data_IF_134449487544
#
_entry.id   IF_134449487544
#
_cell.length_a   1.000
_cell.length_b   1.000
_cell.length_c   1.000
_cell.angle_alpha   90.00
_cell.angle_beta   90.00
_cell.angle_gamma   90.00
#
_symmetry.space_group_name_H-M   'P 1'
#
loop_
_entity.id
_entity.type
_entity.pdbx_description
1 polymer ?
#
# COMPACT_ATOMS: atom_id res chain seq x y z
N UNK A 1 -6.74 -8.04 19.08
CA UNK A 1 -7.11 -7.90 18.12
C UNK A 1 -7.52 -6.09 18.01
N UNK A 2 -7.04 -5.61 16.13
CA UNK A 2 -6.61 -4.49 16.24
C UNK A 2 -7.67 -4.02 15.59
N UNK A 3 -7.80 -2.50 15.45
CA UNK A 3 -9.43 -1.73 14.82
C UNK A 3 -8.53 -0.80 13.44
N UNK A 4 -9.29 -1.10 12.32
CA UNK A 4 -9.04 0.10 11.26
C UNK A 4 -8.76 1.73 11.97
N UNK A 5 -9.72 1.98 12.47
CA UNK A 5 -9.58 3.15 13.80
C UNK A 5 -7.91 3.27 14.00
N UNK A 6 -7.35 2.32 14.91
CA UNK A 6 -6.08 2.38 15.55
C UNK A 6 -5.18 2.51 14.09
N UNK A 7 -5.14 2.01 13.10
CA UNK A 7 -4.48 1.58 12.05
C UNK A 7 -4.21 3.09 11.39
N UNK A 8 -5.40 3.60 11.05
CA UNK A 8 -5.67 5.15 10.69
C UNK A 8 -4.42 5.70 11.50
N UNK A 9 -4.81 5.78 12.65
CA UNK A 9 -4.29 6.72 13.33
C UNK A 9 -2.93 6.42 13.63
N UNK A 10 -2.30 5.21 13.52
CA UNK A 10 -0.78 4.77 13.38
C UNK A 10 -0.28 5.78 11.86
N UNK A 11 -1.60 5.94 10.77
CA UNK A 11 -0.89 6.23 8.92
C UNK A 11 -0.82 7.33 9.16
N UNK A 12 -1.48 8.10 10.24
CA UNK A 12 -1.50 9.59 10.21
C UNK A 12 -0.27 10.32 10.79
N UNK A 13 0.60 9.68 11.44
CA UNK A 13 1.95 9.84 11.56
C UNK A 13 3.41 9.89 10.52
N UNK A 14 2.62 8.99 8.93
CA UNK A 14 3.15 8.89 7.73
C UNK A 14 3.00 10.03 7.58
N UNK A 15 4.33 11.11 7.16
CA UNK A 15 4.63 12.29 6.37
C UNK A 15 5.33 11.73 4.53
N UNK A 16 6.13 11.03 4.77
CA UNK A 16 6.95 10.66 3.60
C UNK A 16 7.02 9.10 3.29
N UNK A 17 7.65 8.48 2.33
CA UNK A 17 8.13 7.03 2.37
C UNK A 17 9.46 7.15 3.89
N UNK A 18 10.30 7.69 3.85
CA UNK A 18 11.00 7.49 5.18
C UNK A 18 10.13 6.96 6.81
N UNK A 19 9.14 7.86 6.45
CA UNK A 19 8.38 7.33 7.81
C UNK A 19 7.36 6.29 8.12
N UNK A 20 7.25 5.52 6.44
CA UNK A 20 6.74 4.10 6.36
C UNK A 20 7.37 2.59 6.85
N UNK A 21 8.79 2.80 7.13
CA UNK A 21 9.52 1.51 8.19
C UNK A 21 8.63 1.84 9.76
N UNK A 22 8.77 2.75 10.05
CA UNK A 22 8.37 2.35 11.23
C UNK A 22 6.64 2.51 11.69
N UNK A 23 5.81 2.99 10.59
CA UNK A 23 4.30 2.58 10.96
C UNK A 23 4.33 1.12 10.92
N UNK A 24 4.90 0.64 9.65
CA UNK A 24 5.24 -1.04 9.32
C UNK A 24 5.16 -1.52 10.94
N UNK A 25 6.42 -1.12 11.82
CA UNK A 25 6.71 -1.72 12.80
C UNK A 25 5.34 -1.67 13.84
N UNK A 26 5.37 -0.44 13.89
CA UNK A 26 3.67 0.12 14.90
C UNK A 26 2.56 -1.21 14.59
N UNK A 27 2.15 -0.87 13.37
CA UNK A 27 0.61 -1.81 13.41
C UNK A 27 1.23 -3.73 13.47
N UNK A 28 2.17 -3.98 12.84
CA UNK A 28 2.99 -5.13 13.53
C UNK A 28 3.33 -5.66 14.50
N UNK A 29 3.31 -4.49 15.70
CA UNK A 29 2.80 -4.76 17.10
C UNK A 29 1.74 -4.71 17.41
N UNK A 30 0.41 -4.13 16.74
CA UNK A 30 -0.86 -4.21 16.93
C UNK A 30 -1.38 -5.58 16.53
N UNK A 31 -0.63 -6.22 15.78
CA UNK A 31 -0.63 -7.82 15.40
C UNK A 31 -1.23 -7.98 13.89
N UNK A 32 -0.91 -7.05 13.36
CA UNK A 32 -1.29 -6.84 11.42
C UNK A 32 0.03 -7.73 11.36
N UNK A 33 -0.34 -8.70 10.32
CA UNK A 33 0.50 -10.10 9.48
C UNK A 33 0.69 -9.44 8.45
N UNK A 34 -0.42 -9.27 7.05
CA UNK A 34 -0.23 -8.43 6.41
C UNK A 34 -1.44 -7.49 6.15
N UNK A 35 -1.57 -6.94 4.67
CA UNK A 35 -2.38 -5.93 4.36
C UNK A 35 -2.20 -5.96 2.71
N UNK A 36 -3.65 -5.94 2.28
CA UNK A 36 -3.82 -5.35 0.59
C UNK A 36 -4.03 -4.11 0.78
N UNK A 37 -3.74 -3.42 -0.37
CA UNK A 37 -4.36 -1.94 -1.16
C UNK A 37 -4.35 -1.91 -1.87
N UNK A 38 -5.93 -1.76 -2.67
CA UNK A 38 -6.60 -1.56 -3.88
C UNK A 38 -6.59 -0.32 -4.53
N UNK A 39 -5.53 -0.36 -6.02
CA UNK A 39 -5.82 1.27 -6.06
C UNK A 39 -6.94 1.81 -6.44
N UNK A 40 -8.27 0.98 -7.10
CA UNK A 40 -8.87 2.07 -7.49
C UNK A 40 -9.68 2.80 -6.71
N UNK A 41 -9.55 2.60 -4.79
CA UNK A 41 -10.60 3.19 -4.40
C UNK A 41 -10.06 3.77 -2.90
N UNK A 42 -8.53 3.14 -2.62
CA UNK A 42 -7.84 3.16 -1.47
C UNK A 42 -8.32 2.66 -0.85
N UNK A 43 -9.04 1.35 -0.96
CA UNK A 43 -9.37 0.79 0.44
C UNK A 43 -8.46 -0.35 0.76
N UNK A 44 -8.33 -0.90 2.10
CA UNK A 44 -7.01 -1.72 2.52
C UNK A 44 -8.02 -2.62 3.12
N UNK A 45 -7.46 -4.05 2.90
CA UNK A 45 -7.90 -5.18 3.76
C UNK A 45 -6.26 -6.05 4.50
N UNK A 46 -7.20 -5.78 5.71
CA UNK A 46 -6.12 -6.25 6.93
C UNK A 46 -5.93 -7.32 7.49
N UNK A 47 -5.04 -8.08 7.47
CA UNK A 47 -4.78 -9.83 8.14
C UNK A 47 -3.85 -9.75 8.96
N UNK A 48 -4.92 -10.57 10.40
CA UNK A 48 -4.09 -10.60 11.26
C UNK A 48 -3.79 -12.13 11.58
N UNK A 49 -3.33 -12.78 13.12
CA UNK A 49 -3.29 -14.13 13.46
C UNK A 49 -4.86 -14.63 13.23
N UNK A 50 -5.25 -16.02 13.52
CA UNK A 50 -5.93 -16.79 13.42
C UNK A 50 -7.45 -16.32 12.74
N UNK A 51 -6.91 -16.28 11.37
CA UNK A 51 -7.52 -15.79 10.16
C UNK A 51 -8.65 -14.41 10.60
N UNK A 52 -8.04 -13.64 11.69
CA UNK A 52 -8.38 -12.22 11.69
C UNK A 52 -8.49 -10.91 10.61
N UNK A 53 -9.61 -10.62 9.99
CA UNK A 53 -9.48 -9.69 8.96
C UNK A 53 -10.57 -8.33 9.12
N UNK A 54 -10.09 -7.09 8.92
CA UNK A 54 -10.94 -6.44 8.97
C UNK A 54 -10.48 -5.66 7.58
N UNK A 55 -11.21 -4.81 7.36
CA UNK A 55 -11.33 -3.72 5.84
C UNK A 55 -11.58 -2.19 6.48
N UNK A 56 -11.10 -1.33 5.85
CA UNK A 56 -10.82 0.12 5.49
C UNK A 56 -12.26 0.17 4.62
N UNK A 57 -13.05 1.56 4.34
CA UNK A 57 -13.53 2.31 3.26
C UNK A 57 -13.14 2.79 2.42
N UNK A 58 -13.81 2.35 1.28
CA UNK A 58 -13.09 3.61 0.34
C UNK A 58 -12.87 4.82 0.48
N UNK A 59 -11.45 5.38 0.03
CA UNK A 59 -11.84 6.45 0.65
C UNK A 59 -11.62 7.75 -0.56
N UNK A 60 -11.83 7.09 -2.07
CA UNK A 60 -11.66 7.74 -2.71
C UNK A 60 -12.83 7.06 -3.63
N UNK A 61 -13.10 8.27 -4.67
CA UNK A 61 -14.25 7.70 -6.33
C UNK A 61 -13.20 6.94 -6.79
N UNK A 62 -13.75 6.04 -7.43
CA UNK A 62 -12.89 5.15 -8.04
C UNK A 62 -12.42 5.61 -9.28
N UNK A 63 -11.10 4.68 -8.79
CA UNK A 63 -10.04 5.08 -10.35
C UNK A 63 -10.05 3.84 -11.71
N UNK A 64 -9.64 4.43 -12.31
CA UNK A 64 -9.91 3.49 -13.80
C UNK A 64 -8.24 3.03 -13.99
N UNK A 65 -8.12 1.90 -13.33
CA UNK A 65 -6.62 1.40 -13.90
C UNK A 65 -6.85 0.86 -15.07
N UNK A 66 -5.02 1.32 -15.89
CA UNK A 66 -5.11 1.08 -17.18
C UNK A 66 -4.53 -0.32 -17.51
N UNK A 67 -5.12 -0.69 -18.64
CA UNK A 67 -4.73 -2.60 -19.00
C UNK A 67 -3.67 -2.99 -19.11
N UNK A 68 -2.50 -1.94 -19.25
CA UNK A 68 -0.86 -2.14 -20.04
C UNK A 68 -0.38 -1.67 -18.33
N UNK A 69 0.56 -2.40 -18.57
CA UNK A 69 1.57 -2.05 -17.13
C UNK A 69 2.36 -1.42 -17.87
N UNK A 70 2.95 0.14 -17.17
CA UNK A 70 4.28 0.27 -17.49
C UNK A 70 5.30 0.32 -16.28
N UNK A 71 6.00 -0.45 -16.35
CA UNK A 71 6.78 -0.38 -15.11
C UNK A 71 7.79 0.94 -14.83
N UNK A 72 8.21 1.06 -16.12
CA UNK A 72 9.27 2.08 -16.10
C UNK A 72 8.66 3.55 -15.50
N UNK A 73 7.80 3.78 -16.11
CA UNK A 73 6.80 4.57 -15.28
C UNK A 73 6.37 4.68 -13.81
N UNK A 74 6.02 3.92 -13.75
CA UNK A 74 5.65 3.08 -12.25
C UNK A 74 6.63 3.27 -11.52
N UNK A 75 7.61 2.82 -11.39
CA UNK A 75 9.35 3.27 -10.43
C UNK A 75 9.82 4.17 -10.45
N UNK A 76 9.48 5.08 -11.42
CA UNK A 76 9.42 6.62 -11.69
C UNK A 76 8.47 7.40 -10.82
N UNK A 77 7.23 7.01 -10.80
CA UNK A 77 6.35 7.60 -10.25
C UNK A 77 6.73 7.24 -8.43
N UNK A 78 6.94 6.36 -8.35
CA UNK A 78 7.18 5.73 -6.73
C UNK A 78 8.57 5.80 -6.33
N UNK A 79 9.38 6.61 -6.73
CA UNK A 79 10.91 7.14 -6.40
C UNK A 79 10.33 8.32 -6.16
N UNK A 80 9.69 9.13 -6.83
CA UNK A 80 9.32 10.72 -6.45
C UNK A 80 8.65 10.62 -5.16
N UNK A 81 7.62 9.64 -4.98
CA UNK A 81 6.61 9.40 -3.70
C UNK A 81 7.76 9.27 -2.78
N UNK A 82 7.75 8.21 -2.61
CA UNK A 82 8.82 8.30 -1.36
C UNK A 82 10.05 9.03 -1.28
N UNK A 83 10.39 9.98 -1.84
CA UNK A 83 10.99 11.39 -1.93
C UNK A 83 10.16 12.52 -0.91
N UNK A 84 8.94 12.18 -0.74
CA UNK A 84 7.71 12.94 -0.42
C UNK A 84 7.26 14.27 -1.29
N UNK A 85 7.64 13.76 -2.39
CA UNK A 85 7.44 15.06 -3.56
C UNK A 85 5.55 14.85 -4.37
N UNK A 86 4.76 13.73 -3.46
CA UNK A 86 3.53 13.65 -3.91
C UNK A 86 3.37 13.16 -2.74
N UNK A 87 1.77 13.20 -2.87
CA UNK A 87 0.79 13.18 -1.96
C UNK A 87 0.61 12.21 -2.16
N UNK A 88 -0.03 11.14 -0.94
CA UNK A 88 -0.78 9.83 -1.39
C UNK A 88 -1.79 9.56 -2.35
N UNK A 89 -2.46 10.60 -2.66
CA UNK A 89 -4.12 10.18 -3.54
C UNK A 89 -3.26 11.00 -4.97
N UNK A 90 -2.08 11.28 -5.65
CA UNK A 90 -1.59 11.65 -6.45
C UNK A 90 -0.73 10.46 -7.26
N UNK A 91 -0.07 9.47 -6.00
CA UNK A 91 0.63 8.31 -5.88
C UNK A 91 -0.38 7.54 -6.47
N UNK A 92 -1.89 7.31 -6.16
CA UNK A 92 -2.32 6.46 -6.54
C UNK A 92 -2.98 6.29 -7.73
N UNK A 93 -3.33 7.34 -8.82
CA UNK A 93 -3.54 8.13 -9.54
C UNK A 93 -2.08 7.44 -10.40
N UNK A 94 -1.33 7.86 -10.24
CA UNK A 94 -0.07 7.66 -11.30
C UNK A 94 -0.09 5.69 -10.91
N UNK A 95 -0.15 5.24 -9.99
CA UNK A 95 -0.48 3.39 -10.11
C UNK A 95 -1.59 3.26 -10.81
N UNK A 96 -2.70 3.73 -11.16
CA UNK A 96 -3.77 3.40 -11.76
C UNK A 96 -3.30 3.89 -13.02
N UNK A 97 -2.59 4.72 -13.46
CA UNK A 97 -2.53 5.24 -14.97
C UNK A 97 -1.08 4.03 -15.48
N UNK A 98 -0.54 3.60 -14.62
CA UNK A 98 0.70 2.50 -14.81
C UNK A 98 0.28 1.16 -15.03
N UNK A 99 -1.02 1.13 -14.14
CA UNK A 99 -1.27 -0.74 -14.65
C UNK A 99 -1.39 -1.07 -13.34
N UNK A 100 -1.24 -0.61 -11.87
CA UNK A 100 -0.84 -0.94 -10.87
C UNK A 100 -2.29 -1.63 -10.54
N UNK A 101 -3.10 -2.24 -10.21
CA UNK A 101 -4.34 -2.88 -9.34
C UNK A 101 -4.04 -2.62 -7.93
N UNK A 102 -3.18 -3.23 -7.41
CA UNK A 102 -3.16 -3.32 -5.68
C UNK A 102 -1.43 -3.49 -5.19
N UNK A 103 -1.35 -3.25 -4.26
CA UNK A 103 -0.19 -3.48 -3.30
C UNK A 103 -0.44 -4.54 -2.47
N UNK A 104 0.47 -5.52 -2.14
CA UNK A 104 0.37 -6.61 -0.74
C UNK A 104 1.27 -5.95 0.30
N UNK A 105 1.94 -5.80 1.35
CA UNK A 105 2.77 -5.60 2.20
C UNK A 105 2.38 -7.22 3.29
N UNK A 106 3.49 -7.24 3.40
CA UNK A 106 3.74 -8.56 4.54
C UNK A 106 4.60 -8.00 5.41
N UNK A 107 4.49 -7.94 6.45
CA UNK A 107 5.44 -7.73 7.75
C UNK A 107 6.27 -8.22 8.39
N UNK A 108 5.63 -9.60 8.62
CA UNK A 108 6.77 -10.82 8.55
C UNK A 108 7.93 -10.99 7.81
N UNK A 109 7.71 -10.54 5.78
CA UNK A 109 8.88 -10.62 5.54
C UNK A 109 9.45 -9.55 5.12
N UNK A 110 9.11 -7.87 5.96
CA UNK A 110 9.11 -6.95 5.52
C UNK A 110 9.07 -6.15 3.95
N UNK A 111 8.30 -6.65 3.04
CA UNK A 111 8.20 -6.86 1.79
C UNK A 111 7.06 -5.89 1.54
N UNK A 112 7.09 -4.92 0.07
CA UNK A 112 6.14 -4.67 0.04
C UNK A 112 6.13 -4.73 -1.78
N UNK A 113 4.60 -5.56 -2.41
CA UNK A 113 4.91 -6.00 -3.83
C UNK A 113 3.58 -5.36 -4.39
N UNK A 114 3.87 -4.76 -5.68
CA UNK A 114 3.02 -3.74 -6.49
C UNK A 114 2.30 -4.92 -7.37
N UNK A 115 1.27 -4.94 -7.40
CA UNK A 115 0.81 -6.16 -8.82
C UNK A 115 -0.12 -5.77 -9.77
N UNK A 116 -0.13 -5.91 -11.21
CA UNK A 116 -1.39 -5.55 -11.82
C UNK A 116 -2.57 -6.36 -12.49
N UNK A 117 -3.30 -5.91 -13.14
CA UNK A 117 -5.06 -6.91 -12.77
C UNK A 117 -4.94 -8.04 -13.56
N UNK A 118 -3.54 -8.70 -13.88
CA UNK A 118 -3.27 -10.13 -14.26
C UNK A 118 -3.17 -11.43 -12.96
N UNK A 119 -2.62 -10.55 -11.91
CA UNK A 119 -1.79 -10.74 -10.69
C UNK A 119 -0.62 -10.98 -10.56
N UNK A 120 0.22 -10.08 -11.81
CA UNK A 120 1.96 -10.25 -12.11
C UNK A 120 2.30 -10.01 -10.98
N UNK A 121 2.93 -10.01 -10.27
CA UNK A 121 4.40 -9.02 -9.49
C UNK A 121 5.18 -8.07 -10.31
N UNK A 122 4.92 -6.88 -10.30
CA UNK A 122 5.45 -5.49 -11.23
C UNK A 122 6.61 -5.46 -10.14
N UNK A 123 6.86 -5.22 -9.27
CA UNK A 123 7.75 -4.48 -8.41
C UNK A 123 7.32 -5.18 -6.92
N UNK A 124 8.31 -5.54 -6.16
CA UNK A 124 8.98 -5.98 -5.17
C UNK A 124 10.15 -5.64 -4.57
N UNK A 125 9.92 -4.57 -3.38
CA UNK A 125 10.70 -3.74 -2.17
C UNK A 125 10.45 -4.21 -1.47
N UNK A 126 11.99 -4.39 -0.32
CA UNK A 126 11.99 -4.47 0.66
C UNK A 126 12.01 -3.27 1.69
N UNK A 127 11.66 -3.39 2.47
CA UNK A 127 10.84 -2.11 3.87
C UNK A 127 12.35 -2.20 4.80
N UNK A 128 12.69 -1.11 4.83
CA UNK A 128 14.06 -1.48 5.59
C UNK A 128 13.69 -1.41 7.17
N UNK A 129 14.90 -1.80 7.91
CA UNK A 129 14.79 -2.59 9.47
C UNK A 129 14.70 -0.77 10.06
#
# INVERSE_FOLDING_TARGET
MFTVEQIEKAHKKVKSGADFPKYIQEIKQMGVVSFETWVKDSHTEYFGKDDYKTSSKPQYSELSIADNVDKDKFISCLKIHQQGKTDYYTFCTHCAETGIEKWVVNLNAMTCIYFDKAGNEILKENIPH
#
